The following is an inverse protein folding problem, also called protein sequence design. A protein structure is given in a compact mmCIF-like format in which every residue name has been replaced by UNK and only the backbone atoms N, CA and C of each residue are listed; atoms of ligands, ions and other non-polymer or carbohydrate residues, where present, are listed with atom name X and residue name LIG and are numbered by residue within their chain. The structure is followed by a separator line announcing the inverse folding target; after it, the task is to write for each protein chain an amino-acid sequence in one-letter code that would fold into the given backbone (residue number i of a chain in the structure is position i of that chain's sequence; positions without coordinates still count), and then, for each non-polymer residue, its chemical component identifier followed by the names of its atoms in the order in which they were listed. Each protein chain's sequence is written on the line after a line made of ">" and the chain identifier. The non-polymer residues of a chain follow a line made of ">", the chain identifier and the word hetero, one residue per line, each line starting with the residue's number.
data_IF_539009930642
#
_entry.id   IF_539009930642
#
_cell.length_a   1.000
_cell.length_b   1.000
_cell.length_c   1.000
_cell.angle_alpha   90.00
_cell.angle_beta   90.00
_cell.angle_gamma   90.00
#
_symmetry.space_group_name_H-M   'P 1'
#
loop_
_entity.id
_entity.type
_entity.pdbx_description
1 polymer ?
#
# COMPACT_ATOMS: atom_id res chain seq x y z
N UNK A 1 -3.06 37.93 59.85
CA UNK A 1 -3.46 36.61 59.15
C UNK A 1 -3.20 36.83 57.51
N UNK A 2 -2.22 36.04 57.05
CA UNK A 2 -2.01 35.94 55.34
C UNK A 2 -1.69 34.66 55.13
N UNK A 3 -2.58 34.30 54.63
CA UNK A 3 -3.48 33.16 53.49
C UNK A 3 -2.48 33.28 52.82
N UNK A 4 -0.90 32.28 52.62
CA UNK A 4 0.23 32.41 51.24
C UNK A 4 -0.85 31.25 50.12
N UNK A 5 -1.26 32.15 49.43
CA UNK A 5 -1.61 31.67 48.27
C UNK A 5 -0.63 30.75 47.22
N UNK A 6 -0.31 29.59 47.79
CA UNK A 6 0.85 28.84 46.78
C UNK A 6 -0.28 28.27 45.61
N UNK A 7 0.13 29.41 44.06
CA UNK A 7 -0.64 28.75 43.66
C UNK A 7 0.37 27.60 43.17
N UNK A 8 -0.46 26.76 42.80
CA UNK A 8 0.50 24.61 42.81
C UNK A 8 0.59 25.19 41.05
N UNK A 9 1.75 25.43 40.46
CA UNK A 9 2.20 25.81 39.42
C UNK A 9 1.86 23.53 38.95
N UNK A 10 0.76 23.43 38.38
CA UNK A 10 0.54 21.84 37.53
C UNK A 10 1.62 22.12 36.38
N UNK A 11 2.31 21.36 36.70
CA UNK A 11 3.75 20.79 35.44
C UNK A 11 2.65 20.28 34.43
N UNK A 12 2.78 21.14 33.11
CA UNK A 12 2.22 19.98 32.14
C UNK A 12 2.93 18.42 32.39
N UNK A 13 1.62 17.96 32.45
CA UNK A 13 2.23 16.66 32.31
C UNK A 13 2.56 16.30 31.07
N UNK A 14 4.07 15.95 30.70
CA UNK A 14 3.68 15.75 28.60
C UNK A 14 3.49 14.53 28.58
N UNK A 15 2.08 14.60 27.70
CA UNK A 15 1.29 13.05 27.70
C UNK A 15 2.64 11.88 26.96
N UNK A 16 2.41 11.08 27.15
CA UNK A 16 3.54 10.16 27.04
C UNK A 16 2.67 10.20 25.27
N UNK A 17 3.73 10.18 24.21
CA UNK A 17 3.25 10.53 22.84
C UNK A 17 3.06 9.28 22.87
N UNK A 18 2.03 8.20 22.60
CA UNK A 18 1.60 7.14 21.76
C UNK A 18 1.88 6.44 21.06
N UNK A 19 2.72 5.38 21.51
CA UNK A 19 3.05 5.04 20.13
C UNK A 19 2.20 4.58 19.40
N UNK A 20 0.95 4.71 19.72
CA UNK A 20 -0.19 4.36 18.77
C UNK A 20 -0.39 5.80 17.74
N UNK A 21 -0.44 7.02 17.42
CA UNK A 21 0.39 7.97 16.79
C UNK A 21 0.90 8.06 15.43
N UNK A 22 2.32 7.24 15.89
CA UNK A 22 3.24 6.78 15.15
C UNK A 22 3.07 5.23 13.79
N UNK A 23 2.22 4.81 14.80
CA UNK A 23 1.69 3.12 14.00
C UNK A 23 0.69 3.82 13.06
N UNK A 24 -0.21 4.41 13.39
CA UNK A 24 -1.10 5.07 12.54
C UNK A 24 -0.86 5.41 11.74
N UNK A 25 0.34 6.62 11.56
CA UNK A 25 0.57 7.31 10.53
C UNK A 25 1.26 6.22 9.38
N UNK A 26 1.87 5.16 9.96
CA UNK A 26 2.75 4.20 8.96
C UNK A 26 1.76 3.22 8.50
N UNK A 27 0.59 3.16 9.11
CA UNK A 27 -0.78 2.42 8.88
C UNK A 27 -1.53 3.30 7.38
N UNK A 28 -1.33 4.47 7.61
CA UNK A 28 -2.16 5.54 6.62
C UNK A 28 -1.17 5.48 5.66
N UNK A 29 -0.09 6.02 5.83
CA UNK A 29 1.85 6.06 4.59
C UNK A 29 1.18 4.59 3.71
N UNK A 30 1.30 3.55 4.40
CA UNK A 30 1.07 2.57 4.00
C UNK A 30 0.11 2.13 2.83
N UNK A 31 -1.44 2.67 3.66
CA UNK A 31 -2.70 2.14 2.76
C UNK A 31 -2.57 3.21 1.22
N UNK A 32 -1.97 4.33 1.85
CA UNK A 32 -1.66 5.80 0.57
C UNK A 32 -0.54 5.16 -0.29
N UNK A 33 0.06 3.93 -0.21
CA UNK A 33 1.16 3.61 -1.11
C UNK A 33 0.80 2.31 -1.71
N UNK A 34 -0.25 1.78 -0.88
CA UNK A 34 -0.69 0.38 -2.05
C UNK A 34 -2.14 1.30 -3.02
N UNK A 35 -3.05 2.59 -2.33
CA UNK A 35 -3.93 3.36 -3.34
C UNK A 35 -2.63 3.46 -4.51
N UNK A 36 -2.16 4.45 -4.22
CA UNK A 36 -1.29 4.56 -5.31
C UNK A 36 -1.02 3.47 -6.57
N UNK A 37 -0.64 2.61 -6.02
CA UNK A 37 -0.24 1.54 -6.98
C UNK A 37 -1.35 1.29 -7.79
N UNK A 38 -2.53 0.86 -7.13
CA UNK A 38 -3.89 0.34 -7.64
C UNK A 38 -4.44 1.54 -8.47
N UNK A 39 -4.07 2.60 -8.41
CA UNK A 39 -4.16 3.91 -9.29
C UNK A 39 -3.83 3.80 -10.61
N UNK A 40 -2.12 3.54 -10.68
CA UNK A 40 -1.12 3.19 -11.35
C UNK A 40 -1.96 2.20 -12.59
N UNK A 41 -1.99 1.04 -11.66
CA UNK A 41 -2.53 0.06 -12.46
C UNK A 41 -3.52 -0.10 -13.54
N UNK A 42 -4.85 0.81 -12.75
CA UNK A 42 -5.96 1.43 -13.83
C UNK A 42 -5.80 2.33 -14.21
N UNK A 43 -4.75 3.27 -14.59
CA UNK A 43 -4.44 4.43 -15.18
C UNK A 43 -3.96 3.44 -16.50
N UNK A 44 -2.81 3.14 -16.19
CA UNK A 44 -1.90 2.51 -17.50
C UNK A 44 -1.59 1.02 -17.79
N UNK A 45 -2.46 0.28 -18.97
CA UNK A 45 -1.87 -1.21 -18.81
C UNK A 45 -0.27 -1.42 -18.80
N UNK A 46 0.31 -0.46 -19.40
CA UNK A 46 1.83 -0.65 -19.85
C UNK A 46 2.60 -1.00 -18.52
N UNK A 47 1.78 0.30 -17.67
CA UNK A 47 2.08 0.04 -15.97
C UNK A 47 1.46 -1.00 -15.04
N UNK A 48 0.61 -1.79 -15.41
CA UNK A 48 -0.14 -2.73 -15.38
C UNK A 48 1.09 -4.44 -15.01
N UNK A 49 1.24 -3.97 -16.41
CA UNK A 49 1.73 -5.55 -16.90
C UNK A 49 3.87 -5.54 -16.69
N UNK A 50 4.02 -3.69 -16.16
CA UNK A 50 5.50 -3.85 -14.60
C UNK A 50 5.05 -4.10 -13.74
N UNK A 51 3.78 -4.00 -13.11
CA UNK A 51 3.98 -3.91 -11.83
C UNK A 51 3.50 -5.43 -11.33
N UNK A 52 2.79 -6.09 -12.51
CA UNK A 52 2.55 -7.57 -12.26
C UNK A 52 3.55 -8.12 -11.95
N UNK A 53 4.74 -8.00 -12.71
CA UNK A 53 5.78 -8.68 -12.29
C UNK A 53 6.59 -8.84 -10.70
N UNK A 54 6.05 -8.02 -10.34
CA UNK A 54 6.86 -7.60 -8.34
C UNK A 54 5.65 -8.10 -7.72
N UNK A 55 4.33 -7.63 -8.21
CA UNK A 55 3.46 -7.16 -7.29
C UNK A 55 1.70 -8.40 -7.35
N UNK A 56 1.63 -9.12 -6.48
CA UNK A 56 0.31 -10.28 -6.38
C UNK A 56 -0.99 -9.41 -6.06
N UNK A 57 -2.45 -9.69 -5.88
CA UNK A 57 -3.02 -9.30 -4.86
C UNK A 57 -2.89 -9.45 -3.57
N UNK A 58 -2.00 -10.33 -3.37
CA UNK A 58 -2.09 -11.21 -1.83
C UNK A 58 -1.29 -9.85 -1.43
N UNK A 59 -0.47 -9.43 -2.29
CA UNK A 59 0.61 -8.20 -1.14
C UNK A 59 -0.39 -7.16 -0.93
N UNK A 60 -1.33 -7.15 -1.46
CA UNK A 60 -2.42 -5.65 -0.31
C UNK A 60 -3.05 -6.38 0.36
N UNK A 61 -2.99 -5.55 1.67
CA UNK A 61 -3.31 -6.13 3.30
C UNK A 61 -4.34 -5.75 3.31
N UNK A 62 -5.62 -4.85 2.73
CA UNK A 62 -6.74 -4.68 3.19
C UNK A 62 -7.26 -5.36 1.79
N UNK A 63 -8.37 -6.22 2.77
CA UNK A 63 -9.43 -6.78 2.32
C UNK A 63 -9.84 -6.16 0.82
N UNK A 64 -10.59 -4.74 0.75
CA UNK A 64 -11.02 -3.82 -0.20
C UNK A 64 -9.93 -3.95 -1.26
N UNK A 65 -8.81 -3.50 -1.45
CA UNK A 65 -7.68 -3.57 -2.23
C UNK A 65 -7.36 -4.40 -2.48
N UNK A 66 -7.05 -5.54 -1.70
CA UNK A 66 -6.97 -7.28 -2.40
C UNK A 66 -8.25 -7.33 -3.54
N UNK A 67 -9.40 -7.19 -3.33
CA UNK A 67 -10.45 -7.73 -4.08
C UNK A 67 -10.15 -6.92 -5.14
N UNK A 68 -10.29 -5.67 -4.98
CA UNK A 68 -10.16 -4.60 -6.29
C UNK A 68 -8.76 -5.50 -7.28
N UNK A 69 -7.45 -5.34 -6.08
CA UNK A 69 -6.44 -6.12 -7.31
C UNK A 69 -6.91 -7.73 -8.07
N UNK A 70 -7.35 -8.47 -7.44
CA UNK A 70 -7.55 -9.58 -7.69
C UNK A 70 -8.71 -9.57 -9.21
N UNK A 71 -9.98 -8.52 -9.29
CA UNK A 71 -10.92 -7.92 -10.04
C UNK A 71 -10.15 -7.29 -11.36
N UNK A 72 -9.34 -6.95 -11.14
CA UNK A 72 -8.19 -5.85 -11.77
C UNK A 72 -7.18 -6.93 -12.88
N UNK A 73 -6.47 -8.28 -12.06
CA UNK A 73 -5.54 -8.95 -12.69
C UNK A 73 -6.58 -10.26 -13.25
N UNK A 74 -7.72 -10.78 -13.18
CA UNK A 74 -8.67 -11.74 -13.86
C UNK A 74 -9.03 -10.67 -15.16
N UNK A 75 -9.02 -9.01 -15.17
CA UNK A 75 -10.29 -8.83 -16.29
C UNK A 75 -8.82 -8.47 -17.40
N UNK A 76 -7.43 -8.31 -16.55
CA UNK A 76 -6.50 -7.92 -17.48
C UNK A 76 -6.20 -9.11 -18.38
N UNK A 77 -6.10 -10.59 -17.65
CA UNK A 77 -5.69 -12.21 -18.25
C UNK A 77 -7.24 -12.40 -18.83
N UNK A 78 -8.12 -12.07 -19.18
CA UNK A 78 -9.14 -12.26 -20.02
C UNK A 78 -9.02 -11.00 -20.99
N UNK A 79 -8.28 -10.15 -21.12
CA UNK A 79 -8.30 -9.02 -22.26
C UNK A 79 -9.03 -7.64 -21.87
N UNK A 80 -10.26 -8.00 -21.31
CA UNK A 80 -11.27 -6.74 -20.97
C UNK A 80 -11.39 -6.16 -19.83
N UNK A 81 -10.67 -5.01 -19.82
CA UNK A 81 -10.64 -4.09 -18.75
C UNK A 81 -12.26 -3.47 -18.51
N UNK A 82 -12.95 -3.67 -17.82
CA UNK A 82 -14.22 -3.15 -17.41
C UNK A 82 -14.05 -2.53 -15.87
N UNK A 83 -13.32 -1.49 -15.97
CA UNK A 83 -14.03 -0.54 -14.67
C UNK A 83 -15.12 -0.53 -13.89
N UNK A 84 -16.66 -0.61 -14.22
CA UNK A 84 -17.72 -0.54 -14.34
C UNK A 84 -18.15 -1.61 -13.24
N UNK A 85 -17.57 -2.67 -14.15
CA UNK A 85 -17.56 -4.23 -13.55
C UNK A 85 -16.72 -4.56 -12.08
N UNK A 86 -15.61 -3.31 -11.86
CA UNK A 86 -14.92 -3.61 -10.53
C UNK A 86 -16.01 -2.56 -9.35
N UNK A 87 -16.42 -1.28 -9.55
CA UNK A 87 -17.12 -0.47 -9.32
C UNK A 87 -18.34 -1.35 -8.18
N UNK A 88 -19.39 -2.04 -9.71
CA UNK A 88 -20.20 -2.42 -9.02
C UNK A 88 -20.05 -4.01 -8.57
N UNK A 89 -18.93 -4.53 -8.18
CA UNK A 89 -18.62 -5.62 -7.44
C UNK A 89 -19.11 -5.12 -5.58
N UNK A 90 -18.96 -3.80 -5.57
CA UNK A 90 -18.48 -3.27 -4.17
C UNK A 90 -20.49 -2.70 -3.85
N UNK A 91 -20.92 -3.19 -3.34
CA UNK A 91 -22.63 -2.99 -2.72
C UNK A 91 -22.76 -2.17 -1.82
N UNK A 92 -21.96 -2.05 -0.79
CA UNK A 92 -21.51 -1.11 0.10
C UNK A 92 -21.47 0.56 0.05
N UNK A 93 -21.89 1.27 0.50
CA UNK A 93 -21.64 2.50 -0.13
C UNK A 93 -20.36 3.37 -0.14
N UNK A 94 -19.76 2.81 1.12
CA UNK A 94 -18.28 3.27 2.01
C UNK A 94 -17.68 2.70 0.84
N UNK A 95 -17.69 1.28 0.81
CA UNK A 95 -16.50 0.36 -0.16
C UNK A 95 -16.48 0.81 -1.74
N UNK A 96 -18.03 1.24 -2.21
CA UNK A 96 -17.64 1.36 -3.35
C UNK A 96 -17.32 2.67 -3.77
N UNK A 97 -17.39 4.58 -2.45
CA UNK A 97 -16.73 5.45 -2.72
C UNK A 97 -15.51 5.63 -2.94
N UNK A 98 -14.60 4.53 -2.13
CA UNK A 98 -13.38 4.44 -2.11
C UNK A 98 -12.52 4.03 -3.31
N UNK A 99 -13.67 2.56 -4.22
CA UNK A 99 -13.14 2.11 -5.03
C UNK A 99 -13.39 3.04 -6.23
N UNK A 100 -14.40 3.82 -6.34
CA UNK A 100 -14.52 4.64 -7.11
C UNK A 100 -13.24 5.58 -7.05
N UNK A 101 -12.72 6.41 -6.05
CA UNK A 101 -11.87 7.25 -5.67
C UNK A 101 -10.48 6.43 -6.58
N UNK A 102 -10.25 5.55 -6.88
CA UNK A 102 -8.98 5.03 -7.32
C UNK A 102 -9.24 5.16 -8.57
N UNK A 103 -10.43 5.19 -9.53
CA UNK A 103 -10.50 5.03 -11.23
C UNK A 103 -10.77 6.95 -10.97
N UNK A 104 -10.95 7.67 -10.29
CA UNK A 104 -10.89 9.22 -10.55
C UNK A 104 -9.63 10.02 -10.30
N UNK A 105 -8.58 9.14 -9.41
CA UNK A 105 -8.07 9.99 -8.92
C UNK A 105 -6.43 9.88 -10.42
N UNK A 106 -6.05 11.21 -10.65
CA UNK A 106 -5.38 11.25 -11.53
C UNK A 106 -3.47 11.55 -10.67
N UNK A 107 -2.68 10.56 -11.25
CA UNK A 107 -1.48 10.77 -10.14
C UNK A 107 -0.35 11.52 -11.03
N UNK A 108 -0.72 11.47 -12.26
CA UNK A 108 0.04 12.07 -13.60
C UNK A 108 0.21 13.67 -13.46
N UNK A 109 0.45 14.06 -12.46
CA UNK A 109 0.46 15.62 -12.65
C UNK A 109 2.53 16.29 -12.71
N UNK A 110 2.80 16.36 -13.43
CA UNK A 110 3.91 17.31 -13.83
C UNK A 110 5.43 16.87 -13.58
N UNK A 111 6.01 15.19 -13.08
CA UNK A 111 6.63 14.81 -12.88
C UNK A 111 7.22 14.03 -14.48
N UNK A 112 8.77 13.96 -14.66
CA UNK A 112 9.52 13.83 -15.56
C UNK A 112 9.08 12.14 -15.47
N UNK A 113 9.52 11.32 -16.75
CA UNK A 113 9.48 10.07 -16.58
C UNK A 113 10.49 9.19 -15.79
N UNK A 114 11.90 10.18 -15.58
CA UNK A 114 12.78 9.65 -14.83
C UNK A 114 12.12 9.67 -13.12
N UNK A 115 11.34 10.74 -12.62
CA UNK A 115 11.10 10.73 -11.80
C UNK A 115 9.61 10.00 -11.41
N UNK A 116 9.02 9.56 -12.61
CA UNK A 116 8.03 8.55 -12.53
C UNK A 116 8.43 7.02 -12.37
N UNK A 117 9.56 6.80 -12.86
CA UNK A 117 10.59 5.43 -13.12
C UNK A 117 10.56 5.23 -11.10
N UNK A 118 11.28 6.26 -10.50
CA UNK A 118 11.91 6.30 -9.71
C UNK A 118 10.63 5.89 -7.90
N UNK A 119 9.89 6.69 -8.49
CA UNK A 119 8.55 7.11 -7.65
C UNK A 119 7.65 5.56 -7.61
N UNK A 120 7.80 4.71 -8.80
CA UNK A 120 6.82 3.81 -9.11
C UNK A 120 7.61 2.73 -8.57
N UNK A 121 8.91 2.30 -8.67
CA UNK A 121 9.94 1.71 -7.95
C UNK A 121 10.19 1.66 -6.21
N UNK A 122 9.85 2.60 -6.02
CA UNK A 122 9.98 3.16 -4.51
C UNK A 122 8.88 2.76 -3.91
N UNK A 123 7.09 3.08 -4.65
CA UNK A 123 5.81 2.45 -3.78
C UNK A 123 6.34 1.19 -4.38
N UNK A 124 6.57 0.34 -4.81
CA UNK A 124 6.45 -1.36 -5.43
C UNK A 124 7.18 -1.99 -4.19
N UNK A 125 8.68 -1.59 -4.29
CA UNK A 125 9.33 -1.78 -3.10
C UNK A 125 8.66 -1.94 -1.72
N UNK A 126 8.01 -0.65 -1.42
CA UNK A 126 7.66 -0.19 0.20
C UNK A 126 5.98 -1.49 -0.05
N UNK A 127 5.16 -1.59 -0.80
CA UNK A 127 4.24 -2.50 -0.72
C UNK A 127 4.75 -3.58 -0.61
N UNK A 128 6.04 -4.47 -1.16
CA UNK A 128 6.16 -4.99 -1.16
C UNK A 128 6.98 -5.77 0.55
N UNK A 129 7.81 -4.77 0.54
CA UNK A 129 8.20 -5.07 2.00
C UNK A 129 6.73 -5.45 3.46
N UNK A 130 5.91 -4.20 3.23
CA UNK A 130 5.21 -4.43 3.95
C UNK A 130 4.07 -5.39 3.72
N UNK A 131 4.09 -5.79 2.69
CA UNK A 131 3.32 -7.27 2.24
C UNK A 131 4.42 -8.35 3.34
N UNK A 132 5.72 -8.40 3.12
CA UNK A 132 6.73 -9.01 3.72
C UNK A 132 6.54 -9.11 4.81
N UNK A 133 6.67 -8.14 5.85
CA UNK A 133 6.29 -7.86 7.31
C UNK A 133 5.22 -8.35 7.78
N UNK A 134 4.26 -7.98 6.94
CA UNK A 134 2.39 -8.51 7.84
C UNK A 134 2.90 -10.34 7.63
N UNK A 135 3.54 -10.68 6.73
CA UNK A 135 3.81 -12.56 6.27
C UNK A 135 4.65 -13.24 7.55
N UNK A 136 5.22 -12.75 7.68
CA UNK A 136 6.30 -12.65 9.18
C UNK A 136 5.87 -12.91 10.27
N UNK A 137 4.94 -11.87 10.65
CA UNK A 137 4.09 -11.73 11.73
C UNK A 137 3.40 -13.06 11.97
N UNK A 138 2.65 -13.20 10.73
CA UNK A 138 1.47 -14.34 11.33
C UNK A 138 2.39 -15.57 10.68
N UNK A 139 3.63 -15.96 10.49
CA UNK A 139 4.24 -16.75 9.75
C UNK A 139 4.33 -18.35 11.23
N UNK A 140 4.00 -19.20 11.15
CA UNK A 140 3.59 -20.36 12.08
C UNK A 140 5.52 -20.96 11.92
N UNK A 141 6.19 -21.02 13.40
CA UNK A 141 7.69 -21.69 13.33
C UNK A 141 7.80 -22.62 12.60
N UNK A 142 6.36 -23.61 12.56
CA UNK A 142 6.57 -24.77 11.80
C UNK A 142 6.65 -24.78 10.33
N UNK A 143 5.84 -23.41 9.60
CA UNK A 143 5.80 -23.06 8.42
C UNK A 143 7.15 -23.74 7.45
N UNK A 144 8.00 -24.80 7.09
CA UNK A 144 8.79 -24.65 6.39
C UNK A 144 8.66 -24.10 4.81
N UNK A 145 7.19 -24.39 4.43
CA UNK A 145 7.49 -23.60 2.66
C UNK A 145 6.90 -22.49 3.11
N UNK A 146 6.48 -21.78 3.93
CA UNK A 146 6.46 -20.26 4.77
C UNK A 146 7.27 -19.93 4.91
N UNK A 147 8.24 -19.81 5.24
CA UNK A 147 9.78 -19.45 5.39
C UNK A 147 10.58 -19.25 4.13
N UNK A 148 10.34 -20.34 3.28
CA UNK A 148 11.07 -20.54 1.80
C UNK A 148 10.54 -19.44 1.05
N UNK A 149 9.21 -19.04 0.92
CA UNK A 149 8.83 -17.95 -0.04
C UNK A 149 8.41 -16.49 0.46
N UNK A 150 8.98 -16.63 1.97
CA UNK A 150 9.47 -15.27 2.12
C UNK A 150 11.03 -14.78 2.37
N UNK A 151 11.88 -16.02 2.05
CA UNK A 151 13.32 -15.72 2.27
C UNK A 151 13.71 -15.76 0.52
N UNK A 152 12.44 -16.09 -0.36
CA UNK A 152 12.54 -15.74 -2.00
C UNK A 152 11.80 -14.32 -2.21
N UNK A 153 11.11 -13.48 -1.13
CA UNK A 153 10.49 -12.12 -1.67
C UNK A 153 11.51 -11.39 -0.81
N UNK A 154 12.35 -11.64 -0.05
CA UNK A 154 12.74 -10.56 0.23
C UNK A 154 14.28 -10.54 -0.24
N UNK A 155 14.58 -11.68 -1.01
CA UNK A 155 15.63 -11.33 -2.42
C UNK A 155 14.95 -10.70 -3.30
N UNK A 156 13.57 -11.07 -3.50
CA UNK A 156 12.99 -10.38 -4.85
C UNK A 156 13.12 -8.89 -4.67
N UNK A 157 12.96 -8.47 -3.26
CA UNK A 157 13.56 -6.75 -2.95
C UNK A 157 14.56 -6.43 -3.32
N UNK A 158 15.40 -7.27 -2.83
CA UNK A 158 16.77 -6.73 -2.64
C UNK A 158 17.35 -6.44 -4.40
N UNK A 159 16.87 -7.72 -5.05
CA UNK A 159 17.04 -7.27 -6.50
C UNK A 159 16.61 -6.25 -6.92
N UNK A 160 15.35 -5.78 -6.78
CA UNK A 160 14.46 -4.61 -7.65
C UNK A 160 15.32 -3.71 -7.09
N UNK A 161 15.64 -3.31 -5.79
CA UNK A 161 16.33 -2.21 -5.54
C UNK A 161 17.61 -2.14 -6.11
N UNK A 162 18.16 -3.14 -7.00
CA UNK A 162 19.46 -2.82 -7.64
C UNK A 162 18.93 -2.87 -9.04
N UNK A 163 17.55 -2.82 -9.65
CA UNK A 163 17.48 -3.07 -11.09
C UNK A 163 16.76 -1.28 -11.44
N UNK A 164 16.67 -1.33 -12.43
CA UNK A 164 16.59 0.08 -12.97
C UNK A 164 15.01 -0.24 -13.64
N UNK A 165 13.98 0.45 -13.57
CA UNK A 165 12.58 0.31 -14.28
C UNK A 165 12.53 1.32 -15.47
N UNK A 166 11.95 0.74 -16.20
CA UNK A 166 11.52 1.79 -17.57
C UNK A 166 10.38 1.67 -17.66
N UNK A 167 9.87 3.15 -17.68
CA UNK A 167 8.45 3.06 -18.48
C UNK A 167 8.94 3.36 -19.65
N UNK A 168 8.02 2.66 -20.80
CA UNK A 168 7.67 2.87 -22.00
C UNK A 168 6.86 3.77 -22.39
#
# INVERSE_FOLDING_TARGET
>A
AKAAVQSGMASPVARPRTTHGKEQQKEDGMLQSQKILLTWMIEEESLFGMIRKYITPEDFTTELYRTVALLLYEQYEKGEVNPAKIMNHFTDEEEHREVASLFHTKIRELTTKSEQEKALKETIIRVKENSIETATRNLEPTDIAGLQRLMESKRAVQDLQKLHISIN
#
